data_IF_289802998110
#
_entry.id   IF_289802998110
#
_cell.length_a   1.000
_cell.length_b   1.000
_cell.length_c   1.000
_cell.angle_alpha   90.00
_cell.angle_beta   90.00
_cell.angle_gamma   90.00
#
_symmetry.space_group_name_H-M   'P 1'
#
loop_
_entity.id
_entity.type
_entity.pdbx_description
1 polymer ?
#
# COMPACT_ATOMS: atom_id res chain seq x y z
N UNK A 1 45.91 57.25 -7.79
CA UNK A 1 44.66 56.60 -8.32
C UNK A 1 45.08 55.53 -7.38
N UNK A 2 43.90 55.02 -6.80
CA UNK A 2 42.97 54.28 -7.21
C UNK A 2 43.07 52.71 -7.92
N UNK A 3 42.49 51.39 -7.14
CA UNK A 3 41.71 51.08 -6.87
C UNK A 3 41.48 49.68 -6.13
N UNK A 4 41.44 49.27 -4.94
CA UNK A 4 40.80 47.86 -4.97
C UNK A 4 40.34 47.38 -5.27
N UNK A 5 40.57 46.23 -5.55
CA UNK A 5 40.09 44.94 -6.16
C UNK A 5 39.88 43.91 -5.31
N UNK A 6 38.71 43.94 -4.02
CA UNK A 6 38.40 42.46 -3.28
C UNK A 6 38.24 41.35 -3.76
N UNK A 7 39.45 40.42 -3.56
CA UNK A 7 38.85 39.07 -4.23
C UNK A 7 37.25 38.45 -2.90
N UNK A 8 36.62 38.54 -4.36
CA UNK A 8 35.18 37.96 -3.86
C UNK A 8 35.27 36.64 -3.84
N UNK A 9 35.01 35.78 -2.21
CA UNK A 9 34.61 34.73 -1.96
C UNK A 9 33.73 34.58 -3.02
N UNK A 10 34.08 33.66 -4.18
CA UNK A 10 32.57 32.46 -4.69
C UNK A 10 32.31 31.81 -3.77
N UNK A 11 31.36 32.09 -3.20
CA UNK A 11 30.61 30.97 -2.59
C UNK A 11 29.39 30.54 -3.61
N UNK A 12 30.09 29.13 -4.22
CA UNK A 12 29.14 28.43 -4.77
C UNK A 12 28.54 27.71 -3.71
N UNK A 13 26.97 27.92 -4.51
CA UNK A 13 26.17 27.02 -3.62
C UNK A 13 25.69 25.96 -4.83
N UNK A 14 26.40 24.97 -5.16
CA UNK A 14 26.44 23.89 -5.71
C UNK A 14 25.77 22.93 -5.19
N UNK A 15 24.03 23.09 -4.92
CA UNK A 15 22.80 22.43 -4.19
C UNK A 15 21.77 23.21 -5.00
N UNK A 16 21.08 22.35 -5.52
CA UNK A 16 19.98 22.24 -6.37
C UNK A 16 19.31 21.66 -5.32
N UNK A 17 18.59 21.91 -4.37
CA UNK A 17 17.58 21.36 -3.35
C UNK A 17 16.67 20.69 -4.14
N UNK A 18 17.13 18.70 -3.92
CA UNK A 18 16.14 18.41 -4.66
C UNK A 18 14.43 17.96 -4.33
N UNK A 19 13.63 17.26 -5.20
CA UNK A 19 12.34 17.70 -5.01
C UNK A 19 11.50 17.20 -3.34
N UNK A 20 10.28 17.41 -3.62
CA UNK A 20 9.45 17.17 -2.17
C UNK A 20 9.82 15.91 -1.75
N UNK A 21 9.82 14.85 -2.26
CA UNK A 21 10.44 13.65 -2.11
C UNK A 21 11.62 13.26 -1.39
N UNK A 22 12.90 14.00 -1.89
CA UNK A 22 14.07 14.43 -1.53
C UNK A 22 14.31 15.22 0.07
N UNK A 23 13.93 16.08 -0.02
CA UNK A 23 13.58 17.02 1.05
C UNK A 23 13.04 15.81 2.35
N UNK A 24 11.82 15.38 2.37
CA UNK A 24 11.16 14.46 3.29
C UNK A 24 12.30 13.25 3.51
N UNK A 25 13.13 13.22 2.53
CA UNK A 25 14.07 11.55 2.81
C UNK A 25 15.56 12.40 3.56
N UNK A 26 15.81 13.60 2.98
CA UNK A 26 16.77 14.04 4.11
C UNK A 26 16.54 14.54 5.57
N UNK A 27 15.22 15.07 5.72
CA UNK A 27 14.44 15.60 7.45
C UNK A 27 14.33 13.91 8.05
N UNK A 28 13.73 12.60 7.57
CA UNK A 28 13.88 11.45 7.71
C UNK A 28 15.57 10.85 7.95
N UNK A 29 16.08 10.95 7.49
CA UNK A 29 17.50 10.65 7.68
C UNK A 29 18.21 11.85 8.57
N UNK A 30 18.10 12.89 9.15
CA UNK A 30 18.82 13.91 9.61
C UNK A 30 18.45 13.36 10.88
N UNK A 31 16.81 13.04 11.78
CA UNK A 31 16.16 13.07 12.39
C UNK A 31 16.81 11.84 13.55
N UNK A 32 17.63 11.08 12.23
CA UNK A 32 17.83 10.20 13.08
C UNK A 32 19.40 9.99 13.07
N UNK A 33 20.47 10.99 13.01
CA UNK A 33 21.70 11.43 13.46
C UNK A 33 22.46 11.58 14.68
N UNK A 34 21.27 12.16 15.78
CA UNK A 34 21.56 11.66 16.92
C UNK A 34 21.87 10.43 17.62
N UNK A 35 21.04 9.55 17.08
CA UNK A 35 21.37 7.93 17.92
C UNK A 35 22.59 7.46 16.93
N UNK A 36 23.30 8.01 15.84
CA UNK A 36 23.92 7.30 15.44
C UNK A 36 25.43 6.74 16.19
N UNK A 37 25.60 5.68 16.37
CA UNK A 37 26.73 4.87 17.32
C UNK A 37 25.77 4.54 18.74
N UNK A 38 24.46 4.95 18.69
CA UNK A 38 23.87 4.70 19.93
C UNK A 38 22.97 3.46 20.26
N UNK A 39 22.50 3.82 19.41
CA UNK A 39 21.36 2.80 18.57
C UNK A 39 21.45 1.52 18.11
N UNK A 40 20.96 0.57 18.26
CA UNK A 40 21.50 -0.67 16.91
C UNK A 40 21.44 0.42 15.62
N UNK A 41 21.58 -0.18 14.49
CA UNK A 41 21.64 0.15 13.21
C UNK A 41 20.44 -0.19 12.51
N UNK A 42 19.73 -1.79 13.34
CA UNK A 42 19.06 -2.37 12.65
C UNK A 42 17.33 -1.71 13.38
N UNK A 43 17.88 -1.62 14.01
CA UNK A 43 16.34 -0.92 14.89
C UNK A 43 16.34 0.83 14.47
N UNK A 44 17.42 1.64 14.31
CA UNK A 44 17.39 2.29 13.25
C UNK A 44 16.22 2.60 11.74
N UNK A 45 16.91 1.26 11.18
CA UNK A 45 16.36 0.86 10.07
C UNK A 45 14.95 1.25 10.21
N UNK A 46 13.89 0.12 10.93
CA UNK A 46 12.50 0.31 11.47
C UNK A 46 11.98 1.63 11.73
N UNK A 47 12.68 2.44 12.37
CA UNK A 47 12.37 3.73 12.31
C UNK A 47 12.16 4.47 10.71
N UNK A 48 13.24 4.51 9.80
CA UNK A 48 13.42 5.32 8.78
C UNK A 48 12.90 4.76 7.80
N UNK A 49 12.09 5.88 7.88
CA UNK A 49 10.71 5.65 6.11
C UNK A 49 11.27 6.37 5.04
N UNK A 50 11.49 5.59 4.13
CA UNK A 50 11.86 5.80 3.44
C UNK A 50 11.47 6.41 1.82
N UNK A 51 11.40 7.65 1.37
CA UNK A 51 10.92 8.72 0.72
C UNK A 51 11.38 8.51 -0.67
N UNK A 52 12.66 8.61 -1.08
CA UNK A 52 13.24 8.71 -2.02
C UNK A 52 14.69 7.42 -1.95
N UNK A 53 14.93 7.33 -3.06
CA UNK A 53 13.85 7.19 -4.20
C UNK A 53 13.04 6.48 -3.76
N UNK A 54 11.70 6.27 -4.87
CA UNK A 54 10.54 5.72 -4.49
C UNK A 54 10.90 4.00 -4.56
N UNK A 55 10.06 2.92 -3.61
CA UNK A 55 10.50 1.95 -3.82
C UNK A 55 11.84 1.54 -2.64
N UNK A 56 12.41 2.64 -2.40
CA UNK A 56 13.74 2.40 -1.11
C UNK A 56 13.67 1.77 0.09
N UNK A 57 14.04 1.21 0.50
CA UNK A 57 14.12 0.37 1.94
C UNK A 57 15.45 1.12 2.99
N UNK A 58 15.25 0.67 3.86
CA UNK A 58 16.38 1.16 4.47
C UNK A 58 17.26 -0.36 4.93
N UNK A 59 18.29 -0.10 4.41
CA UNK A 59 19.50 -0.97 4.78
C UNK A 59 20.88 -0.59 5.37
N UNK A 60 21.26 -1.41 6.31
CA UNK A 60 22.63 -0.77 7.05
C UNK A 60 23.86 -0.85 6.24
N UNK A 61 24.22 0.55 5.81
CA UNK A 61 25.87 0.56 5.20
C UNK A 61 26.57 0.90 6.20
N UNK A 62 28.01 0.45 5.61
CA UNK A 62 28.68 1.10 6.61
C UNK A 62 29.92 2.06 5.97
N UNK A 63 30.29 2.62 6.53
CA UNK A 63 31.51 3.90 6.25
C UNK A 63 32.14 4.56 7.37
N UNK A 64 33.43 4.27 6.58
CA UNK A 64 34.50 4.30 7.66
C UNK A 64 34.20 3.87 9.32
N UNK A 65 34.22 2.33 9.12
CA UNK A 65 34.00 1.84 10.33
C UNK A 65 32.39 1.78 11.36
N UNK A 66 31.76 2.96 10.49
CA UNK A 66 30.30 3.34 11.12
C UNK A 66 29.31 2.94 10.87
N UNK A 67 28.48 2.30 11.32
CA UNK A 67 27.45 1.17 10.83
C UNK A 67 25.85 2.68 10.82
N UNK A 68 25.58 2.49 9.89
CA UNK A 68 24.11 3.79 9.88
C UNK A 68 23.41 3.16 8.41
N UNK A 69 22.09 3.37 8.87
CA UNK A 69 20.46 3.40 8.28
C UNK A 69 20.45 4.25 7.35
N UNK A 70 20.74 3.27 5.61
CA UNK A 70 20.57 4.15 4.03
C UNK A 70 19.21 3.58 3.59
N UNK A 71 18.44 4.68 2.77
CA UNK A 71 17.71 4.21 2.04
C UNK A 71 18.22 3.64 0.77
N UNK A 72 17.84 2.61 0.12
CA UNK A 72 18.72 2.18 -0.69
C UNK A 72 18.06 1.66 -2.13
N UNK A 73 18.30 1.47 -2.68
CA UNK A 73 17.34 0.48 -4.15
C UNK A 73 18.50 -0.73 -4.31
N UNK A 74 18.63 -1.66 -3.86
CA UNK A 74 18.83 -2.81 -3.80
C UNK A 74 19.40 -3.31 -5.42
N UNK A 75 20.48 -3.24 -5.42
CA UNK A 75 20.91 -4.16 -7.13
C UNK A 75 21.06 -5.50 -7.24
N UNK A 76 21.86 -5.70 -6.30
CA UNK A 76 22.02 -7.45 -5.55
C UNK A 76 21.29 -7.58 -4.89
N UNK A 77 20.56 -9.29 -4.63
CA UNK A 77 20.11 -9.49 -3.56
C UNK A 77 20.70 -11.04 -3.37
N UNK A 78 20.74 -11.30 -1.83
CA UNK A 78 21.47 -12.30 -1.07
C UNK A 78 20.91 -13.58 -1.86
N UNK A 79 21.25 -14.87 -1.96
CA UNK A 79 20.74 -15.60 -2.72
C UNK A 79 19.62 -16.76 -1.76
N UNK A 80 20.06 -16.70 0.07
CA UNK A 80 19.42 -17.14 0.48
C UNK A 80 17.87 -17.36 0.67
N UNK A 81 17.02 -18.24 0.61
CA UNK A 81 15.79 -17.95 0.87
C UNK A 81 15.31 -17.76 1.90
N UNK A 82 14.49 -17.02 2.36
CA UNK A 82 13.59 -16.32 3.17
C UNK A 82 12.34 -15.48 3.00
N UNK A 83 11.61 -16.47 2.55
CA UNK A 83 10.25 -16.41 1.54
C UNK A 83 9.48 -15.20 2.20
N UNK A 84 9.08 -14.02 1.59
CA UNK A 84 7.98 -13.28 1.78
C UNK A 84 6.86 -12.81 1.36
N UNK A 85 5.75 -12.71 1.81
CA UNK A 85 4.11 -12.15 1.09
C UNK A 85 4.45 -10.80 1.48
N UNK A 86 4.10 -10.13 -0.17
CA UNK A 86 4.15 -8.50 -0.21
C UNK A 86 2.25 -8.11 0.45
N UNK A 87 1.83 -7.21 0.73
CA UNK A 87 0.22 -6.69 0.57
C UNK A 87 -0.34 -6.66 -0.54
N UNK A 88 1.03 -6.77 -1.81
CA UNK A 88 -0.30 -6.97 -3.16
C UNK A 88 -0.29 -7.95 -3.50
N UNK A 89 -0.15 -9.28 -2.36
CA UNK A 89 0.27 -10.82 -1.90
C UNK A 89 1.35 -11.82 -3.59
N UNK A 90 1.90 -11.03 -3.64
CA UNK A 90 3.20 -12.02 -4.22
C UNK A 90 3.86 -12.44 -3.11
N UNK A 91 4.49 -13.97 -3.90
CA UNK A 91 5.43 -14.16 -3.17
C UNK A 91 6.98 -13.79 -3.63
N UNK A 92 7.58 -13.55 -2.39
CA UNK A 92 9.28 -13.44 -3.04
C UNK A 92 10.31 -14.24 -2.35
N UNK A 93 11.16 -14.63 -3.66
CA UNK A 93 12.05 -15.25 -2.43
C UNK A 93 12.87 -15.04 -1.49
N UNK A 94 12.53 -13.48 -1.11
CA UNK A 94 13.46 -13.00 0.01
C UNK A 94 13.24 -11.31 0.20
N UNK A 95 12.76 -10.47 1.24
CA UNK A 95 12.47 -9.33 1.16
C UNK A 95 13.22 -8.41 0.69
N UNK A 96 14.80 -8.26 0.39
CA UNK A 96 15.37 -7.91 -0.75
C UNK A 96 15.02 -7.50 -2.09
N UNK A 97 14.48 -8.92 -2.60
CA UNK A 97 13.68 -9.06 -4.01
C UNK A 97 12.58 -8.70 -4.25
N UNK A 98 11.87 -8.16 -2.95
CA UNK A 98 10.35 -7.48 -3.10
C UNK A 98 10.77 -6.23 -3.36
N UNK A 99 11.73 -5.30 -2.28
CA UNK A 99 12.46 -4.17 -2.61
C UNK A 99 12.81 -3.51 -3.63
N UNK A 100 13.93 -4.44 -4.40
CA UNK A 100 14.39 -4.62 -5.56
C UNK A 100 13.05 -3.99 -6.60
N UNK A 101 12.47 -5.02 -6.73
CA UNK A 101 10.92 -5.03 -7.68
C UNK A 101 10.13 -3.42 -7.65
N UNK A 102 10.58 -3.39 -6.45
CA UNK A 102 9.77 -1.81 -5.56
C UNK A 102 10.26 -0.66 -6.52
N UNK A 103 11.87 -0.67 -5.98
CA UNK A 103 12.78 0.03 -7.07
C UNK A 103 12.48 0.53 -8.07
N UNK A 104 12.63 -0.90 -8.66
CA UNK A 104 12.68 -0.65 -10.29
C UNK A 104 11.89 0.00 -10.63
N UNK A 105 10.07 -0.69 -10.00
CA UNK A 105 8.93 -0.16 -10.73
C UNK A 105 8.39 1.55 -10.12
N UNK A 106 9.60 1.79 -9.71
CA UNK A 106 9.47 3.83 -8.72
C UNK A 106 7.75 3.38 -8.18
N UNK A 107 8.00 2.28 -7.80
CA UNK A 107 6.24 2.37 -6.42
C UNK A 107 6.52 1.27 -5.07
N UNK A 108 5.71 1.83 -4.37
CA UNK A 108 5.97 1.41 -2.57
C UNK A 108 5.22 -0.14 -2.90
N UNK A 109 5.76 -0.89 -2.31
CA UNK A 109 5.26 -2.48 -2.42
C UNK A 109 5.49 -2.58 -0.77
N UNK A 110 4.04 -2.84 -0.69
CA UNK A 110 4.48 -3.38 1.42
C UNK A 110 4.79 -4.76 1.43
N UNK A 111 5.20 -5.15 2.46
CA UNK A 111 5.45 -6.54 3.06
C UNK A 111 4.21 -6.83 3.71
N UNK A 112 3.70 -7.92 3.74
CA UNK A 112 2.13 -8.39 4.15
C UNK A 112 2.74 -9.05 5.50
N UNK A 113 3.40 -10.19 5.16
CA UNK A 113 4.03 -10.81 6.21
C UNK A 113 5.24 -11.98 5.95
N UNK A 114 5.68 -12.17 6.66
CA UNK A 114 7.18 -13.14 6.50
C UNK A 114 6.82 -14.54 6.43
N UNK A 115 6.83 -15.44 5.16
CA UNK A 115 6.98 -16.59 4.66
C UNK A 115 6.11 -16.71 3.61
N UNK A 116 6.07 -17.15 2.37
CA UNK A 116 5.19 -17.46 1.15
C UNK A 116 4.03 -17.07 1.63
N UNK A 117 3.36 -16.38 0.22
CA UNK A 117 1.72 -15.73 0.50
C UNK A 117 1.23 -17.30 0.62
N UNK A 118 0.18 -17.71 1.52
CA UNK A 118 -0.99 -18.73 1.78
C UNK A 118 -1.28 -18.82 0.40
N UNK A 119 -1.51 -19.68 -0.10
CA UNK A 119 -2.50 -20.17 -1.09
C UNK A 119 -3.36 -20.75 -0.34
N UNK A 120 -4.27 -20.86 -0.29
CA UNK A 120 -5.33 -21.48 0.01
C UNK A 120 -5.61 -22.33 -0.64
N UNK A 121 -5.45 -23.66 -0.25
CA UNK A 121 -5.78 -25.29 -1.27
C UNK A 121 -7.47 -25.53 -0.19
N UNK A 122 -7.62 -24.76 0.62
CA UNK A 122 -9.61 -25.08 1.00
C UNK A 122 -10.44 -24.41 0.52
N UNK A 123 -11.67 -25.15 0.74
CA UNK A 123 -12.77 -24.25 0.05
C UNK A 123 -13.23 -23.77 0.63
N UNK A 124 -13.47 -22.31 -0.03
CA UNK A 124 -14.18 -21.18 0.79
C UNK A 124 -15.23 -21.26 1.75
N UNK A 125 -14.59 -21.47 3.15
CA UNK A 125 -15.71 -21.86 4.24
C UNK A 125 -17.16 -20.29 3.80
N UNK A 126 -18.77 -20.78 4.74
CA UNK A 126 -19.24 -19.52 4.79
C UNK A 126 -19.24 -18.56 5.56
N UNK A 127 -18.31 -18.53 6.48
CA UNK A 127 -17.85 -17.20 7.33
C UNK A 127 -16.80 -16.57 6.37
N UNK A 128 -15.79 -17.03 5.64
CA UNK A 128 -15.07 -16.61 4.84
C UNK A 128 -15.55 -15.84 3.94
N UNK A 129 -16.50 -16.68 2.91
CA UNK A 129 -17.68 -16.52 1.94
C UNK A 129 -18.47 -14.90 2.19
N UNK A 130 -18.76 -14.99 3.53
CA UNK A 130 -19.39 -13.46 4.20
C UNK A 130 -18.40 -11.74 4.09
N UNK A 131 -17.37 -12.63 4.98
CA UNK A 131 -16.08 -11.63 5.28
C UNK A 131 -15.61 -11.25 3.82
N UNK A 132 -15.68 -12.01 2.71
CA UNK A 132 -14.58 -11.80 1.18
C UNK A 132 -14.96 -10.09 1.10
N UNK A 133 -16.11 -9.76 0.19
CA UNK A 133 -16.21 -8.33 0.09
C UNK A 133 -15.84 -7.44 0.89
N UNK A 134 -15.95 -7.51 2.00
CA UNK A 134 -15.50 -6.07 3.10
C UNK A 134 -14.40 -6.35 2.72
N UNK A 135 -13.37 -7.54 3.15
CA UNK A 135 -11.59 -7.98 3.15
C UNK A 135 -11.58 -7.11 1.55
N UNK A 136 -12.01 -7.49 0.57
CA UNK A 136 -11.82 -7.33 -0.60
C UNK A 136 -11.75 -5.45 -0.44
N UNK A 137 -12.86 -4.85 -0.28
CA UNK A 137 -12.92 -3.46 -0.40
C UNK A 137 -12.13 -2.74 0.67
N UNK A 138 -11.51 -3.58 2.17
CA UNK A 138 -10.22 -2.78 2.70
C UNK A 138 -8.98 -2.81 1.92
N UNK A 139 -8.81 -4.54 1.32
CA UNK A 139 -7.68 -3.98 0.23
C UNK A 139 -7.78 -3.34 -1.18
N UNK A 140 -8.77 -2.95 -1.28
CA UNK A 140 -8.76 -2.06 -2.47
C UNK A 140 -8.33 -0.35 -1.88
N UNK A 141 -8.76 0.04 -0.85
CA UNK A 141 -8.79 1.04 -0.26
C UNK A 141 -7.22 1.21 0.05
N UNK A 142 -6.53 -0.22 0.55
CA UNK A 142 -5.15 -0.11 0.90
C UNK A 142 -4.51 0.28 -0.23
N UNK A 143 -4.92 -0.31 -1.57
CA UNK A 143 -4.38 -0.01 -2.83
C UNK A 143 -4.59 1.32 -3.14
N UNK A 144 -5.21 2.11 -2.73
CA UNK A 144 -5.65 3.54 -3.41
C UNK A 144 -4.63 4.43 -2.68
N UNK A 145 -4.20 3.84 -1.74
CA UNK A 145 -3.61 4.90 -0.65
C UNK A 145 -1.61 4.60 -1.38
N UNK A 146 -1.32 3.58 -1.82
CA UNK A 146 0.23 3.08 -2.02
C UNK A 146 1.03 4.04 -2.86
N UNK A 147 0.55 5.11 -3.40
CA UNK A 147 0.57 6.28 -4.16
C UNK A 147 0.83 7.84 -3.64
N UNK A 148 -0.16 7.67 -2.58
CA UNK A 148 -0.18 9.03 -1.65
C UNK A 148 0.93 8.82 -0.32
N UNK A 149 1.49 9.86 0.33
CA UNK A 149 2.27 9.66 1.31
C UNK A 149 1.23 8.88 2.74
N UNK A 150 2.04 8.02 2.56
CA UNK A 150 1.15 6.92 3.66
C UNK A 150 1.01 7.84 5.14
N UNK A 151 -0.52 7.59 4.71
CA UNK A 151 -1.00 8.48 6.44
C UNK A 151 -1.24 7.06 7.37
N UNK A 152 -0.97 7.40 8.18
CA UNK A 152 -1.05 6.19 9.07
C UNK A 152 -2.49 6.33 10.19
N UNK A 153 -2.97 7.90 10.03
CA UNK A 153 -4.17 7.74 10.07
C UNK A 153 -5.32 7.49 9.35
N UNK A 154 -5.04 6.99 8.48
CA UNK A 154 -6.21 6.98 6.99
C UNK A 154 -7.44 6.35 7.65
N UNK A 155 -8.70 6.29 8.00
CA UNK A 155 -9.88 5.66 8.37
C UNK A 155 -10.42 4.17 7.60
N UNK A 156 -10.77 3.54 8.28
CA UNK A 156 -10.71 1.93 7.91
C UNK A 156 -11.95 2.32 6.67
N UNK A 157 -11.95 1.78 6.10
CA UNK A 157 -13.23 1.37 4.99
C UNK A 157 -14.58 1.39 5.98
N UNK A 158 -14.64 0.86 7.19
CA UNK A 158 -15.84 0.95 7.84
C UNK A 158 -16.16 2.23 8.59
N UNK A 159 -15.19 3.81 8.36
CA UNK A 159 -15.14 4.77 8.50
C UNK A 159 -15.60 5.25 7.36
N UNK A 160 -15.69 4.66 6.10
CA UNK A 160 -16.07 5.77 4.77
C UNK A 160 -17.86 5.25 4.95
N UNK A 161 -18.63 6.47 4.03
CA UNK A 161 -19.95 6.63 3.99
C UNK A 161 -20.00 5.34 2.61
N UNK A 162 -21.37 4.86 2.20
CA UNK A 162 -21.76 4.21 1.45
C UNK A 162 -21.34 4.98 -0.06
N UNK A 163 -21.21 6.06 -0.03
CA UNK A 163 -21.12 6.77 -1.39
C UNK A 163 -19.36 6.60 -1.65
N UNK A 164 -18.51 6.44 -0.21
CA UNK A 164 -17.04 6.63 -0.62
C UNK A 164 -17.13 5.76 -0.91
N UNK A 165 -17.50 4.03 -0.63
CA UNK A 165 -17.41 2.54 -0.88
C UNK A 165 -17.64 2.23 -2.13
N UNK A 166 -18.54 3.26 -2.46
CA UNK A 166 -19.15 2.78 -4.32
C UNK A 166 -18.16 3.58 -4.72
N UNK A 167 -17.87 4.80 -5.02
CA UNK A 167 -16.78 5.94 -5.61
C UNK A 167 -15.15 4.50 -5.44
N UNK A 168 -14.88 3.89 -4.31
CA UNK A 168 -13.71 3.40 -4.81
C UNK A 168 -14.01 1.99 -4.86
N UNK A 169 -15.20 1.37 -5.10
CA UNK A 169 -15.39 0.23 -6.20
C UNK A 169 -15.75 0.64 -7.70
N UNK A 170 -16.11 1.38 -7.67
CA UNK A 170 -16.23 2.10 -9.15
C UNK A 170 -14.74 3.09 -9.79
N UNK A 171 -14.37 3.29 -9.34
CA UNK A 171 -12.42 3.57 -9.56
C UNK A 171 -12.11 2.15 -9.95
N UNK A 172 -12.16 1.03 -9.09
CA UNK A 172 -11.42 -0.15 -9.14
C UNK A 172 -11.90 -1.01 -10.40
N UNK A 173 -13.52 -0.87 -10.91
CA UNK A 173 -14.41 -1.00 -11.89
C UNK A 173 -13.87 -0.75 -13.24
N UNK A 174 -13.47 0.59 -13.08
CA UNK A 174 -12.76 1.08 -14.30
C UNK A 174 -11.10 0.53 -14.45
N UNK A 175 -10.44 0.37 -13.85
CA UNK A 175 -9.06 -0.07 -14.00
C UNK A 175 -9.09 -1.54 -14.79
N UNK A 176 -10.15 -2.12 -14.61
CA UNK A 176 -10.11 -3.88 -14.91
C UNK A 176 -10.31 -3.40 -16.31
N UNK A 177 -12.09 -2.95 -16.17
CA UNK A 177 -12.80 -2.68 -17.96
C UNK A 177 -12.04 -1.73 -18.57
N UNK A 178 -10.83 -2.53 -19.58
CA UNK A 178 -9.87 -1.80 -20.53
C UNK A 178 -10.71 -1.48 -21.16
N UNK A 179 -11.61 -2.09 -21.90
CA UNK A 179 -12.43 -2.14 -23.29
C UNK A 179 -13.52 -1.48 -23.04
N UNK A 180 -13.93 -0.83 -21.91
CA UNK A 180 -14.85 0.30 -21.78
C UNK A 180 -16.31 -0.34 -22.14
N UNK A 181 -16.87 -1.33 -21.87
CA UNK A 181 -17.81 -2.41 -22.40
C UNK A 181 -19.09 -1.81 -21.35
N UNK A 182 -18.34 -1.16 -19.80
CA UNK A 182 -18.84 -1.32 -19.00
C UNK A 182 -19.46 -2.30 -18.31
N UNK A 183 -18.93 -3.43 -18.49
CA UNK A 183 -18.90 -4.93 -18.25
C UNK A 183 -17.67 -5.58 -17.67
N UNK A 184 -17.34 -5.99 -16.52
CA UNK A 184 -16.01 -6.99 -16.18
C UNK A 184 -16.52 -8.80 -16.93
N UNK A 185 -15.46 -8.91 -18.07
CA UNK A 185 -15.95 -10.09 -18.50
C UNK A 185 -14.49 -11.13 -17.43
N UNK A 186 -14.62 -12.34 -17.56
CA UNK A 186 -14.02 -13.43 -16.34
C UNK A 186 -12.51 -12.86 -16.91
N UNK A 187 -11.81 -12.39 -18.54
CA UNK A 187 -10.40 -12.00 -18.87
C UNK A 187 -10.10 -10.91 -17.80
N UNK A 188 -10.81 -9.81 -17.35
CA UNK A 188 -10.89 -8.63 -16.72
C UNK A 188 -10.92 -9.02 -15.32
N UNK A 189 -11.70 -9.90 -14.73
CA UNK A 189 -11.69 -10.46 -12.95
C UNK A 189 -9.92 -11.07 -12.99
N UNK A 190 -9.90 -11.99 -13.94
CA UNK A 190 -8.31 -12.07 -13.76
C UNK A 190 -7.13 -11.42 -13.87
N UNK A 191 -7.37 -10.30 -14.22
CA UNK A 191 -6.32 -9.31 -13.77
C UNK A 191 -6.84 -8.40 -12.26
N UNK A 192 -7.84 -8.90 -11.91
CA UNK A 192 -7.50 -8.80 -9.77
C UNK A 192 -6.85 -9.63 -9.98
N UNK A 193 -5.31 -9.74 -9.64
CA UNK A 193 -4.76 -10.65 -9.28
C UNK A 193 -4.89 -11.45 -8.16
N UNK A 194 -6.30 -12.42 -8.38
CA UNK A 194 -6.65 -13.09 -7.12
C UNK A 194 -6.10 -13.55 -6.47
N UNK A 195 -4.82 -14.11 -6.86
CA UNK A 195 -3.52 -15.07 -6.06
C UNK A 195 -2.72 -14.58 -4.47
N UNK A 196 -3.78 -12.80 -4.94
CA UNK A 196 -2.77 -12.00 -3.81
C UNK A 196 -3.71 -11.06 -3.20
N UNK A 197 -4.52 -11.61 -3.12
CA UNK A 197 -6.21 -10.60 -2.53
C UNK A 197 -6.46 -11.61 -1.21
N UNK A 198 -6.87 -10.76 -0.22
CA UNK A 198 -7.18 -11.16 0.86
C UNK A 198 -8.50 -12.60 0.81
N UNK A 199 -8.49 -13.61 1.22
CA UNK A 199 -9.49 -15.20 0.79
C UNK A 199 -9.62 -14.99 -0.85
N UNK A 200 -8.48 -15.58 -1.79
CA UNK A 200 -8.33 -15.50 -3.02
C UNK A 200 -9.39 -16.78 -3.44
N UNK A 201 -9.25 -17.64 -2.46
CA UNK A 201 -10.01 -18.85 -2.57
C UNK A 201 -11.67 -18.66 -2.58
N UNK A 202 -12.21 -17.86 -2.24
CA UNK A 202 -13.68 -17.79 -2.42
C UNK A 202 -14.00 -16.84 -3.22
N UNK A 203 -12.89 -16.08 -3.93
CA UNK A 203 -13.14 -14.83 -5.06
C UNK A 203 -13.82 -15.48 -6.24
N UNK A 204 -13.51 -16.72 -6.66
CA UNK A 204 -14.05 -17.60 -7.92
C UNK A 204 -16.18 -17.49 -7.84
N UNK A 205 -16.22 -18.13 -6.76
CA UNK A 205 -17.54 -18.27 -6.40
C UNK A 205 -17.98 -17.24 -6.00
N UNK A 206 -17.62 -16.08 -5.13
CA UNK A 206 -17.99 -14.97 -5.12
C UNK A 206 -18.65 -14.22 -6.31
N UNK A 207 -17.68 -13.88 -7.20
CA UNK A 207 -17.94 -13.77 -8.43
C UNK A 207 -18.85 -14.08 -9.30
N UNK A 208 -18.78 -14.91 -9.32
CA UNK A 208 -19.85 -15.70 -9.94
C UNK A 208 -21.58 -15.52 -9.69
N UNK A 209 -21.26 -15.23 -8.19
CA UNK A 209 -22.49 -15.16 -7.36
C UNK A 209 -23.06 -13.56 -7.72
N UNK A 210 -22.02 -12.81 -8.20
CA UNK A 210 -22.16 -11.25 -8.82
C UNK A 210 -23.00 -11.21 -10.11
N UNK A 211 -22.84 -12.32 -10.57
CA UNK A 211 -23.55 -12.30 -12.70
C UNK A 211 -25.18 -12.80 -11.77
N UNK A 212 -25.64 -11.81 -11.75
CA UNK A 212 -27.41 -11.76 -11.09
C UNK A 212 -28.15 -12.56 -12.25
N UNK A 213 -27.63 -11.64 -13.76
CA UNK A 213 -28.70 -12.20 -14.74
C UNK A 213 -27.93 -13.20 -15.88
N UNK A 214 -27.01 -13.94 -15.06
CA UNK A 214 -25.96 -15.00 -15.53
C UNK A 214 -25.16 -14.69 -16.62
N UNK A 215 -24.96 -13.80 -17.10
CA UNK A 215 -24.71 -13.50 -18.74
C UNK A 215 -23.37 -13.81 -19.17
N UNK A 216 -22.36 -14.28 -17.70
CA UNK A 216 -20.98 -14.30 -17.29
C UNK A 216 -20.03 -13.02 -17.37
N UNK A 217 -20.96 -11.52 -16.90
CA UNK A 217 -20.23 -10.40 -17.26
C UNK A 217 -20.82 -9.99 -16.13
N UNK A 218 -20.48 -8.81 -15.11
CA UNK A 218 -20.64 -8.57 -14.30
C UNK A 218 -20.65 -6.61 -14.28
N UNK A 219 -21.87 -6.18 -14.21
CA UNK A 219 -22.01 -4.81 -14.77
C UNK A 219 -21.59 -3.85 -13.12
N UNK A 220 -21.34 -2.64 -13.79
CA UNK A 220 -20.92 -1.67 -12.67
C UNK A 220 -21.86 -1.61 -11.63
N UNK A 221 -23.35 -1.71 -11.59
CA UNK A 221 -24.28 -2.04 -10.77
C UNK A 221 -23.99 -3.55 -9.39
N UNK A 222 -23.69 -4.26 -10.41
CA UNK A 222 -23.86 -5.61 -9.79
C UNK A 222 -22.51 -5.77 -8.94
N UNK A 223 -20.94 -5.16 -9.37
CA UNK A 223 -20.37 -4.79 -8.85
C UNK A 223 -20.36 -4.23 -7.71
N UNK A 224 -21.25 -3.04 -7.30
CA UNK A 224 -21.34 -2.14 -6.58
C UNK A 224 -22.37 -2.77 -5.39
N UNK A 225 -23.19 -3.91 -5.91
CA UNK A 225 -24.35 -4.33 -4.99
C UNK A 225 -23.27 -5.37 -4.11
N UNK A 226 -22.89 -5.99 -5.13
CA UNK A 226 -22.06 -7.25 -4.39
C UNK A 226 -21.06 -7.08 -3.39
N UNK A 227 -19.90 -5.46 -3.90
CA UNK A 227 -19.29 -5.56 -2.77
C UNK A 227 -19.56 -4.91 -1.81
N UNK A 228 -19.84 -3.37 -2.00
CA UNK A 228 -20.38 -2.73 -1.16
C UNK A 228 -21.85 -2.92 -0.51
N UNK A 229 -22.69 -3.69 -1.03
CA UNK A 229 -24.14 -3.54 0.08
C UNK A 229 -23.73 -4.54 0.87
N UNK A 230 -22.91 -5.99 -0.06
CA UNK A 230 -23.06 -7.35 0.63
C UNK A 230 -22.23 -6.68 2.21
N UNK A 231 -20.60 -6.13 1.79
CA UNK A 231 -19.80 -5.66 2.69
C UNK A 231 -20.82 -5.28 4.21
N UNK A 232 -21.91 -4.02 3.83
CA UNK A 232 -22.54 -3.50 4.93
C UNK A 232 -23.37 -4.37 5.29
N UNK A 233 -24.14 -4.92 4.90
CA UNK A 233 -25.14 -6.13 5.24
C UNK A 233 -24.10 -7.23 5.85
N UNK A 234 -22.94 -7.45 5.83
CA UNK A 234 -22.20 -8.44 6.83
C UNK A 234 -21.96 -7.79 7.70
N UNK A 235 -21.07 -6.83 7.98
CA UNK A 235 -20.57 -5.77 8.78
C UNK A 235 -21.68 -5.84 9.99
N UNK A 236 -23.04 -5.12 9.43
CA UNK A 236 -24.07 -4.95 10.28
C UNK A 236 -24.54 -6.08 11.06
N UNK A 237 -24.45 -7.50 10.44
CA UNK A 237 -24.83 -8.77 10.98
C UNK A 237 -23.94 -9.07 12.01
N UNK A 238 -22.79 -8.73 11.94
CA UNK A 238 -21.89 -9.22 12.58
C UNK A 238 -21.69 -8.59 13.63
N UNK A 239 -20.92 -7.07 13.39
CA UNK A 239 -20.77 -6.15 14.58
C UNK A 239 -22.37 -5.50 15.47
N UNK A 240 -23.35 -6.01 14.80
CA UNK A 240 -24.57 -5.20 15.33
C UNK A 240 -24.73 -3.34 15.19
N UNK A 241 -24.15 -3.24 14.15
CA UNK A 241 -23.70 -1.26 13.84
C UNK A 241 -23.58 -1.15 12.90
N UNK A 242 -24.14 -0.15 12.45
CA UNK A 242 -23.56 0.88 10.64
C UNK A 242 -22.44 1.25 10.51
N UNK A 243 -21.92 0.43 8.96
CA UNK A 243 -20.32 1.46 8.90
C UNK A 243 -21.01 2.80 8.46
N UNK A 244 -19.76 3.90 8.75
CA UNK A 244 -19.98 5.36 8.57
C UNK A 244 -21.05 5.94 9.60
N UNK A 245 -20.83 4.84 10.69
CA UNK A 245 -21.87 5.79 12.11
C UNK A 245 -20.77 6.28 13.04
N UNK A 246 -21.02 7.60 13.33
CA UNK A 246 -20.18 8.19 13.98
C UNK A 246 -20.21 7.44 15.41
N UNK A 247 -20.52 7.00 15.65
CA UNK A 247 -20.50 5.86 16.72
C UNK A 247 -19.32 5.21 16.43
N UNK A 248 -19.14 4.74 15.63
CA UNK A 248 -17.79 3.35 15.37
C UNK A 248 -16.61 4.95 14.99
N UNK A 249 -16.76 5.95 14.48
CA UNK A 249 -15.82 6.72 13.68
C UNK A 249 -15.77 8.19 14.73
N UNK A 250 -15.54 8.13 15.48
CA UNK A 250 -15.75 9.45 16.14
C UNK A 250 -14.84 10.66 15.31
N UNK A 251 -14.96 11.72 14.81
CA UNK A 251 -14.81 12.41 14.08
C UNK A 251 -13.80 13.05 15.62
N UNK A 252 -12.56 13.28 15.17
CA UNK A 252 -12.18 14.45 15.96
C UNK A 252 -12.51 15.48 16.05
N UNK A 253 -13.21 16.42 16.90
CA UNK A 253 -13.03 17.45 17.26
C UNK A 253 -11.79 18.26 17.28
N UNK A 254 -11.48 19.15 16.53
CA UNK A 254 -10.16 19.45 16.53
C UNK A 254 -10.70 20.87 17.45
N UNK A 255 -10.28 20.54 18.84
CA UNK A 255 -10.27 21.69 19.45
C UNK A 255 -8.81 22.29 19.88
N UNK A 256 -9.25 22.98 18.64
CA UNK A 256 -7.38 24.33 19.10
C UNK A 256 -8.04 25.42 19.17
N UNK A 257 -7.82 25.53 20.57
CA UNK A 257 -8.17 27.16 21.44
C UNK A 257 -6.92 27.27 19.79
#
# INVERSE_FOLDING_TARGET
MNLLFLLVLAFHPDLTMGGRAQRKQWQAESSLRPYLGRVDPVLLCELLKCHSPMGSWCQVVQDNGVLFPKCVCPKTCPRQGAPVCSVLGKTYGNECLLHREACRKRRHIGLAHKGPCLVPKANCTEEEYGQFPYRLMDWFLLLSRMGESYAPYAPPQSCLSHAQRSQLAQRRFGLLDKNKDGKLSRKDLRKLRYKRMPLEHCATSFFQSCDHNKNSKVTLHEWISCLVDRSEIWFHSFMSMKMGSGKLCPMKTDNHL
#
